data_IF_868266843709
#
_entry.id   IF_868266843709
#
_cell.length_a   1.000
_cell.length_b   1.000
_cell.length_c   1.000
_cell.angle_alpha   90.00
_cell.angle_beta   90.00
_cell.angle_gamma   90.00
#
_symmetry.space_group_name_H-M   'P 1'
#
loop_
_entity.id
_entity.type
_entity.pdbx_description
1 polymer ?
#
# COMPACT_ATOMS: atom_id res chain seq x y z
N UNK A 1 -16.47 -22.48 24.02
CA UNK A 1 -15.47 -23.31 23.57
C UNK A 1 -15.19 -24.55 23.21
N UNK A 2 -15.89 -24.56 21.70
CA UNK A 2 -16.20 -26.21 21.23
C UNK A 2 -14.66 -26.13 19.67
N UNK A 3 -14.75 -27.17 19.20
CA UNK A 3 -14.54 -27.45 17.62
C UNK A 3 -15.30 -27.59 16.98
N UNK A 4 -15.76 -26.81 15.85
CA UNK A 4 -16.94 -26.50 15.11
C UNK A 4 -16.22 -26.71 13.56
N UNK A 5 -16.75 -28.23 13.52
CA UNK A 5 -16.74 -28.63 11.83
C UNK A 5 -17.71 -28.14 10.77
N UNK A 6 -16.90 -27.68 9.51
CA UNK A 6 -18.22 -27.56 8.74
C UNK A 6 -19.07 -28.64 7.74
N UNK A 7 -20.44 -28.76 8.28
CA UNK A 7 -21.51 -29.54 7.52
C UNK A 7 -21.17 -30.00 6.08
N UNK A 8 -20.99 -28.69 5.50
CA UNK A 8 -21.77 -28.62 4.05
C UNK A 8 -20.91 -27.32 3.50
N UNK A 9 -21.12 -26.92 2.22
CA UNK A 9 -20.12 -25.25 1.89
C UNK A 9 -21.73 -24.66 2.13
N UNK A 10 -20.99 -23.40 2.34
CA UNK A 10 -22.40 -22.52 2.44
C UNK A 10 -21.47 -21.15 3.08
N UNK A 11 -22.20 -20.29 3.93
CA UNK A 11 -21.82 -18.91 4.46
C UNK A 11 -21.49 -19.33 5.76
N UNK A 12 -20.33 -18.35 6.11
CA UNK A 12 -19.98 -18.32 7.74
C UNK A 12 -20.99 -18.31 8.33
N UNK A 13 -21.79 -17.37 8.17
CA UNK A 13 -22.75 -16.85 9.10
C UNK A 13 -24.44 -17.56 9.27
N UNK A 14 -24.00 -19.18 8.64
CA UNK A 14 -25.24 -19.58 8.19
C UNK A 14 -25.14 -20.90 9.09
N UNK A 15 -26.55 -21.56 10.53
CA UNK A 15 -26.26 -22.22 11.23
C UNK A 15 -25.71 -23.53 9.92
N UNK A 16 -26.28 -23.51 8.86
CA UNK A 16 -26.36 -24.94 7.92
C UNK A 16 -25.14 -25.16 7.97
N UNK A 17 -24.31 -24.80 7.32
CA UNK A 17 -22.84 -24.81 7.23
C UNK A 17 -22.03 -25.61 8.33
N UNK A 18 -22.49 -25.51 9.39
CA UNK A 18 -22.23 -26.06 10.70
C UNK A 18 -22.83 -26.82 11.27
N UNK A 19 -22.00 -28.36 11.56
CA UNK A 19 -22.33 -28.99 12.54
C UNK A 19 -22.80 -28.76 13.55
N UNK A 20 -24.04 -29.48 13.81
CA UNK A 20 -24.84 -29.44 14.96
C UNK A 20 -26.19 -27.83 14.56
N UNK A 21 -25.15 -27.20 13.86
CA UNK A 21 -26.55 -25.94 12.76
C UNK A 21 -26.40 -25.07 13.81
N UNK A 22 -25.27 -24.83 14.30
CA UNK A 22 -24.93 -23.85 15.10
C UNK A 22 -23.68 -22.93 14.22
N UNK A 23 -23.58 -21.22 14.05
CA UNK A 23 -22.40 -21.08 13.93
C UNK A 23 -21.10 -20.73 14.84
N UNK A 24 -19.79 -20.84 14.37
CA UNK A 24 -19.18 -20.88 15.15
C UNK A 24 -18.84 -19.17 16.18
N UNK A 25 -18.39 -19.67 17.58
CA UNK A 25 -18.64 -18.33 18.01
C UNK A 25 -17.08 -17.95 18.64
N UNK A 26 -17.18 -16.68 19.21
CA UNK A 26 -16.13 -16.27 19.90
C UNK A 26 -15.39 -17.31 21.05
N UNK A 27 -13.71 -17.67 20.44
CA UNK A 27 -12.85 -18.32 21.07
C UNK A 27 -13.06 -20.11 20.94
N UNK A 28 -13.79 -20.24 19.73
CA UNK A 28 -13.91 -21.41 19.28
C UNK A 28 -12.86 -22.02 18.22
N UNK A 29 -12.73 -23.47 18.44
CA UNK A 29 -11.86 -23.83 17.12
C UNK A 29 -12.97 -24.06 15.74
N UNK A 30 -12.37 -23.67 14.42
CA UNK A 30 -13.37 -23.92 13.77
C UNK A 30 -12.34 -25.06 12.75
N UNK A 31 -13.07 -25.95 11.83
CA UNK A 31 -12.57 -26.90 10.62
C UNK A 31 -13.30 -27.14 9.79
N UNK A 32 -12.83 -26.25 8.26
CA UNK A 32 -13.43 -26.80 7.29
C UNK A 32 -13.22 -27.65 6.68
N UNK A 33 -13.95 -28.63 6.36
CA UNK A 33 -13.38 -30.02 6.02
C UNK A 33 -13.40 -30.09 4.67
N UNK A 34 -12.55 -31.26 3.99
CA UNK A 34 -12.02 -31.24 2.61
C UNK A 34 -13.28 -31.18 1.76
N UNK A 35 -13.49 -30.46 0.53
CA UNK A 35 -14.12 -30.48 -0.31
C UNK A 35 -15.85 -29.71 0.04
N UNK A 36 -15.45 -28.55 1.42
CA UNK A 36 -16.14 -27.81 1.50
C UNK A 36 -15.60 -26.28 1.15
N UNK A 37 -16.37 -25.54 0.44
CA UNK A 37 -16.01 -24.30 0.78
C UNK A 37 -17.54 -22.99 1.42
N UNK A 38 -16.21 -22.66 2.07
CA UNK A 38 -17.04 -21.32 2.95
C UNK A 38 -16.35 -19.82 3.08
N UNK A 39 -18.04 -19.57 2.44
CA UNK A 39 -17.59 -18.04 2.11
C UNK A 39 -17.55 -17.10 3.77
N UNK A 40 -16.65 -16.49 3.66
CA UNK A 40 -16.19 -15.06 4.94
C UNK A 40 -17.53 -14.07 4.61
N UNK A 41 -18.51 -14.36 5.25
CA UNK A 41 -19.63 -13.56 5.31
C UNK A 41 -19.75 -12.40 6.45
N UNK A 42 -18.96 -12.55 7.54
CA UNK A 42 -19.38 -12.12 8.49
C UNK A 42 -18.59 -11.81 9.10
N UNK A 43 -18.61 -10.41 10.06
CA UNK A 43 -17.69 -9.35 10.43
C UNK A 43 -17.07 -10.00 12.36
N UNK A 44 -16.14 -10.66 12.46
CA UNK A 44 -15.52 -11.01 13.65
C UNK A 44 -14.65 -10.31 14.35
N UNK A 45 -14.92 -8.77 13.76
CA UNK A 45 -13.76 -7.91 14.48
C UNK A 45 -13.98 -7.43 16.11
N UNK A 46 -15.59 -7.48 16.72
CA UNK A 46 -15.35 -7.23 17.74
C UNK A 46 -14.84 -9.22 18.86
N UNK A 47 -14.90 -10.33 18.13
CA UNK A 47 -14.29 -11.35 18.94
C UNK A 47 -13.08 -10.70 19.78
N UNK A 48 -12.70 -11.46 20.81
CA UNK A 48 -11.61 -11.99 21.06
C UNK A 48 -10.87 -12.27 20.03
N UNK A 49 -11.04 -13.49 19.55
CA UNK A 49 -10.78 -14.15 18.45
C UNK A 49 -11.18 -15.47 18.40
N UNK A 50 -10.99 -16.60 16.63
CA UNK A 50 -11.13 -17.60 17.17
C UNK A 50 -9.87 -18.60 17.50
N UNK A 51 -9.89 -19.96 18.29
CA UNK A 51 -8.71 -20.36 18.45
C UNK A 51 -7.73 -20.94 17.56
N UNK A 52 -8.10 -21.80 16.44
CA UNK A 52 -7.23 -22.56 15.33
C UNK A 52 -8.63 -22.19 14.43
N UNK A 53 -7.95 -21.88 12.80
CA UNK A 53 -8.92 -22.03 11.88
C UNK A 53 -8.12 -22.99 11.14
N UNK A 54 -8.36 -24.31 10.99
CA UNK A 54 -8.39 -25.07 10.28
C UNK A 54 -8.75 -25.50 8.30
N UNK A 55 -7.94 -25.40 7.59
CA UNK A 55 -8.87 -25.71 6.24
C UNK A 55 -7.96 -27.34 5.59
N UNK A 56 -8.92 -28.43 5.91
CA UNK A 56 -8.69 -29.72 5.79
C UNK A 56 -8.14 -29.40 4.21
N UNK A 57 -6.86 -29.88 3.86
CA UNK A 57 -6.37 -30.73 2.29
C UNK A 57 -7.12 -31.69 1.94
N UNK A 58 -7.40 -32.23 1.09
CA UNK A 58 -7.56 -33.22 0.22
C UNK A 58 -7.58 -33.79 -1.11
N UNK A 59 -8.20 -34.47 -1.68
CA UNK A 59 -8.77 -34.69 -3.31
C UNK A 59 -9.20 -34.11 -3.77
N UNK A 60 -10.42 -32.98 -2.99
CA UNK A 60 -11.05 -31.83 -3.15
C UNK A 60 -10.64 -31.38 -1.87
N UNK A 61 -9.81 -29.98 -2.05
CA UNK A 61 -9.69 -29.31 -0.66
C UNK A 61 -10.20 -28.62 -0.07
N UNK A 62 -10.62 -28.11 1.15
CA UNK A 62 -11.47 -27.16 1.89
C UNK A 62 -11.08 -26.01 1.47
N UNK A 63 -11.62 -24.80 1.69
CA UNK A 63 -11.82 -23.75 1.11
C UNK A 63 -12.37 -22.71 1.58
N UNK A 64 -11.50 -22.02 2.61
CA UNK A 64 -12.20 -20.46 2.87
C UNK A 64 -12.14 -19.48 2.43
N UNK A 65 -13.40 -18.61 1.65
CA UNK A 65 -12.90 -17.75 0.60
C UNK A 65 -13.69 -16.04 0.89
N UNK A 66 -13.60 -15.05 0.08
CA UNK A 66 -14.32 -13.85 0.12
C UNK A 66 -14.38 -13.68 -1.14
N UNK A 67 -15.45 -13.25 -1.41
CA UNK A 67 -15.97 -13.08 -3.27
C UNK A 67 -16.76 -11.59 -2.88
N UNK A 68 -16.91 -11.31 -4.23
CA UNK A 68 -18.02 -10.02 -4.68
C UNK A 68 -19.51 -10.24 -3.57
N UNK A 69 -19.94 -9.06 -2.65
CA UNK A 69 -21.61 -9.12 -2.71
C UNK A 69 -21.59 -9.02 -0.84
N UNK A 70 -20.26 -9.26 -0.26
CA UNK A 70 -20.09 -9.05 1.09
C UNK A 70 -18.83 -9.17 1.43
N UNK A 71 -18.75 -8.35 2.75
CA UNK A 71 -17.56 -8.31 3.44
C UNK A 71 -16.83 -9.02 4.55
N UNK A 72 -15.87 -10.04 4.38
CA UNK A 72 -15.38 -10.31 5.81
C UNK A 72 -14.27 -10.04 6.84
N UNK A 73 -14.62 -10.58 7.82
CA UNK A 73 -13.40 -10.23 8.56
C UNK A 73 -13.54 -11.42 9.88
N UNK A 74 -12.38 -11.70 9.06
CA UNK A 74 -11.67 -13.10 10.03
C UNK A 74 -10.31 -12.78 11.34
N UNK A 75 -10.90 -13.29 12.85
CA UNK A 75 -10.20 -13.17 13.60
C UNK A 75 -10.01 -13.95 13.93
N UNK A 76 -7.91 -14.47 14.97
CA UNK A 76 -7.60 -15.35 14.81
C UNK A 76 -6.95 -14.88 16.56
N UNK A 77 -7.05 -15.56 17.65
CA UNK A 77 -6.52 -15.01 18.92
C UNK A 77 -4.69 -15.26 18.75
N UNK A 78 -4.26 -14.59 19.47
CA UNK A 78 -3.90 -14.81 19.97
C UNK A 78 -3.09 -16.30 20.56
N UNK A 79 -1.74 -17.01 20.42
CA UNK A 79 -1.21 -18.22 20.60
C UNK A 79 -1.82 -19.42 19.55
N UNK A 80 -2.60 -18.65 18.36
CA UNK A 80 -3.41 -19.76 17.97
C UNK A 80 -2.93 -19.37 16.15
N UNK A 81 -3.39 -20.00 15.66
CA UNK A 81 -2.75 -19.67 13.63
C UNK A 81 -4.72 -20.05 12.77
N UNK A 82 -4.40 -19.72 11.40
CA UNK A 82 -4.82 -20.26 10.12
C UNK A 82 -3.95 -21.24 9.64
N UNK A 83 -4.11 -22.64 9.49
CA UNK A 83 -3.63 -23.27 9.12
C UNK A 83 -4.09 -24.46 8.13
N UNK A 84 -3.41 -24.96 6.92
CA UNK A 84 -3.73 -25.96 6.02
C UNK A 84 -3.25 -27.77 6.76
N UNK A 85 -4.27 -28.53 6.45
CA UNK A 85 -3.65 -29.97 6.87
C UNK A 85 -2.39 -31.00 5.93
N UNK A 86 -2.88 -31.39 4.85
CA UNK A 86 -2.18 -32.15 4.01
C UNK A 86 -0.89 -31.09 3.15
N UNK A 87 -0.08 -32.05 2.94
CA UNK A 87 1.36 -31.56 1.76
C UNK A 87 0.85 -31.41 0.64
N UNK A 88 0.17 -32.36 0.04
CA UNK A 88 -0.85 -32.35 -1.19
C UNK A 88 -1.64 -32.00 -1.02
N UNK A 89 -2.65 -31.34 -2.25
CA UNK A 89 -4.10 -31.02 -2.13
C UNK A 89 -4.13 -30.21 -1.24
N UNK A 90 -3.55 -28.78 -0.79
CA UNK A 90 -3.15 -28.31 0.29
C UNK A 90 -5.11 -27.81 0.47
N UNK A 91 -5.21 -26.78 1.79
CA UNK A 91 -6.20 -26.30 2.26
C UNK A 91 -6.08 -24.93 1.48
N UNK A 92 -7.12 -24.18 1.15
CA UNK A 92 -7.30 -23.22 0.08
C UNK A 92 -8.09 -21.94 0.98
N UNK A 93 -7.37 -20.64 0.83
CA UNK A 93 -7.17 -19.35 1.53
C UNK A 93 -7.56 -18.56 -0.38
N UNK A 94 -8.82 -17.79 -0.05
CA UNK A 94 -8.68 -17.72 -1.70
C UNK A 94 -9.22 -15.74 -1.08
N UNK A 95 -9.09 -15.24 -2.11
CA UNK A 95 -10.22 -13.82 -1.86
C UNK A 95 -9.79 -13.26 -3.84
N UNK A 96 -11.03 -13.54 -4.79
CA UNK A 96 -11.30 -12.63 -5.83
C UNK A 96 -13.10 -12.46 -6.06
N UNK A 97 -12.96 -12.03 -7.28
CA UNK A 97 -14.27 -11.83 -7.57
C UNK A 97 -15.42 -12.70 -7.51
N UNK A 98 -15.09 -13.63 -7.54
CA UNK A 98 -16.30 -14.95 -7.74
C UNK A 98 -16.02 -15.77 -6.71
N UNK A 99 -15.46 -16.22 -5.49
CA UNK A 99 -14.92 -16.71 -4.75
C UNK A 99 -14.53 -18.60 -5.73
N UNK A 100 -14.05 -18.93 -6.84
CA UNK A 100 -14.28 -19.88 -7.45
C UNK A 100 -12.06 -20.02 -7.86
N UNK A 101 -11.36 -20.78 -7.60
CA UNK A 101 -10.23 -21.49 -7.12
C UNK A 101 -9.69 -21.37 -8.44
N UNK A 102 -9.00 -21.09 -8.81
CA UNK A 102 -7.97 -20.49 -10.27
C UNK A 102 -8.22 -18.99 -10.73
N UNK A 103 -9.41 -18.75 -10.47
CA UNK A 103 -10.06 -17.74 -11.20
C UNK A 103 -9.34 -16.25 -10.46
N UNK A 104 -8.60 -15.40 -10.94
CA UNK A 104 -7.71 -14.23 -11.07
C UNK A 104 -8.67 -12.68 -10.85
N UNK A 105 -9.99 -12.70 -11.09
CA UNK A 105 -10.23 -11.40 -10.87
C UNK A 105 -10.09 -10.62 -9.67
N UNK A 106 -9.96 -9.68 -9.53
CA UNK A 106 -9.86 -8.87 -8.19
C UNK A 106 -11.09 -8.99 -7.56
N UNK A 107 -11.09 -9.09 -6.03
CA UNK A 107 -12.20 -8.64 -4.97
C UNK A 107 -12.22 -7.25 -5.14
N UNK A 108 -13.81 -6.58 -5.75
CA UNK A 108 -14.07 -5.47 -5.54
C UNK A 108 -14.02 -4.94 -4.52
N UNK A 109 -13.21 -3.20 -4.65
CA UNK A 109 -12.80 -1.99 -3.81
C UNK A 109 -13.89 -2.32 -2.54
N UNK A 110 -15.55 -2.20 -3.00
CA UNK A 110 -16.74 -2.01 -2.14
C UNK A 110 -16.48 -3.35 -1.44
N UNK A 111 -16.27 -4.26 -1.17
CA UNK A 111 -16.03 -5.72 -0.72
C UNK A 111 -14.92 -5.83 0.24
N UNK A 112 -14.44 -5.93 1.59
CA UNK A 112 -13.28 -6.47 2.51
C UNK A 112 -12.81 -7.67 2.36
N UNK A 113 -11.58 -8.05 2.39
CA UNK A 113 -11.39 -9.26 3.12
C UNK A 113 -10.22 -9.17 3.92
N UNK A 114 -10.56 -9.19 5.30
CA UNK A 114 -9.88 -8.82 6.04
C UNK A 114 -9.45 -10.17 6.87
N UNK A 115 -8.00 -10.63 7.26
CA UNK A 115 -7.79 -11.93 8.41
C UNK A 115 -6.79 -11.03 9.07
N UNK A 116 -7.42 -11.01 10.48
CA UNK A 116 -7.04 -10.47 11.72
C UNK A 116 -6.57 -11.28 12.67
N UNK A 117 -5.05 -11.26 12.50
CA UNK A 117 -4.07 -11.96 13.21
C UNK A 117 -3.80 -10.94 14.54
N UNK A 118 -4.45 -11.61 15.57
CA UNK A 118 -3.93 -11.02 17.30
C UNK A 118 -2.58 -11.32 17.46
N UNK A 119 -1.79 -11.21 18.60
CA UNK A 119 -0.49 -11.05 19.24
C UNK A 119 0.30 -12.35 18.24
N UNK A 120 0.39 -13.56 18.87
CA UNK A 120 1.46 -14.55 18.52
C UNK A 120 1.03 -15.08 17.15
N UNK A 121 -0.45 -14.82 16.79
CA UNK A 121 -1.00 -15.74 15.76
C UNK A 121 -0.60 -14.97 14.44
N UNK A 122 -0.67 -16.16 13.26
CA UNK A 122 0.05 -16.35 11.85
C UNK A 122 -0.55 -17.14 11.22
N UNK A 123 -0.65 -17.10 10.07
CA UNK A 123 -0.77 -17.99 8.98
C UNK A 123 0.00 -18.91 8.73
N UNK A 124 -0.13 -20.25 9.02
CA UNK A 124 0.72 -21.02 8.85
C UNK A 124 0.53 -22.02 7.35
N UNK A 125 1.44 -21.15 6.55
CA UNK A 125 1.25 -21.11 5.17
C UNK A 125 2.09 -22.80 4.60
N UNK A 126 2.39 -23.66 5.45
CA UNK A 126 3.03 -25.10 4.89
C UNK A 126 1.77 -25.86 4.16
N UNK A 127 0.65 -25.55 4.34
CA UNK A 127 0.07 -26.51 3.90
C UNK A 127 -1.26 -26.32 3.50
N UNK A 128 -0.71 -24.74 2.63
CA UNK A 128 -1.94 -23.68 2.29
C UNK A 128 -1.48 -23.36 0.44
N UNK A 129 -2.30 -23.53 0.35
CA UNK A 129 -2.54 -22.70 -1.38
C UNK A 129 -3.45 -21.33 -0.86
N UNK A 130 -2.64 -20.65 -1.07
CA UNK A 130 -3.08 -19.31 -1.21
C UNK A 130 -2.84 -17.83 -2.13
N UNK A 131 -4.36 -17.89 -2.37
CA UNK A 131 -4.43 -16.78 -3.49
C UNK A 131 -5.29 -15.36 -3.26
N UNK A 132 -4.75 -14.13 -3.40
CA UNK A 132 -5.44 -13.29 -2.62
C UNK A 132 -5.43 -11.39 -3.65
N UNK A 133 -6.76 -11.50 -4.20
CA UNK A 133 -6.52 -10.26 -5.54
C UNK A 133 -7.40 -9.16 -5.03
N UNK A 134 -6.61 -8.15 -5.06
CA UNK A 134 -7.33 -6.94 -4.11
C UNK A 134 -7.34 -6.01 -6.03
N UNK A 135 -8.41 -4.94 -5.49
CA UNK A 135 -8.41 -4.15 -6.44
C UNK A 135 -7.04 -2.71 -6.24
N UNK A 136 -6.63 -2.29 -7.63
CA UNK A 136 -5.38 -1.31 -7.45
C UNK A 136 -5.22 0.07 -7.72
N UNK A 137 -5.01 0.76 -6.59
CA UNK A 137 -5.31 2.06 -7.26
C UNK A 137 -4.97 2.26 -8.55
N UNK A 138 -5.37 3.49 -9.33
CA UNK A 138 -5.34 3.94 -10.98
C UNK A 138 -3.66 4.74 -10.51
N UNK A 139 -3.59 5.37 -9.45
CA UNK A 139 -2.26 6.41 -8.91
C UNK A 139 -1.48 5.08 -7.85
N UNK A 140 -0.69 4.59 -8.60
CA UNK A 140 0.18 3.92 -7.40
C UNK A 140 0.92 4.67 -6.29
N UNK A 141 1.20 5.75 -6.77
CA UNK A 141 1.59 6.96 -6.05
C UNK A 141 1.55 7.86 -6.23
N UNK A 142 1.62 9.48 -5.27
CA UNK A 142 1.53 10.59 -5.53
C UNK A 142 3.02 11.34 -4.98
N UNK A 143 3.17 12.27 -6.10
CA UNK A 143 4.54 13.25 -5.96
C UNK A 143 4.47 14.61 -4.87
N UNK A 144 5.26 14.69 -3.51
CA UNK A 144 4.91 15.79 -2.59
C UNK A 144 6.03 16.94 -3.41
N UNK A 145 5.59 18.54 -3.32
CA UNK A 145 6.17 19.05 -3.28
C UNK A 145 5.85 20.49 -2.44
N UNK A 146 6.47 21.63 -2.27
CA UNK A 146 6.44 23.00 -1.83
C UNK A 146 5.83 23.72 -2.40
N UNK A 147 6.75 24.08 -3.12
CA UNK A 147 6.30 25.31 -4.39
C UNK A 147 6.33 24.99 -5.61
N UNK A 148 5.50 25.30 -6.76
CA UNK A 148 5.63 25.18 -8.09
C UNK A 148 6.10 26.55 -8.93
N UNK A 149 7.06 26.32 -9.76
CA UNK A 149 7.30 27.58 -10.97
C UNK A 149 7.28 26.54 -12.42
N UNK A 150 6.55 27.69 -12.87
CA UNK A 150 6.03 27.27 -14.75
C UNK A 150 6.78 28.20 -14.94
N UNK A 151 7.15 27.96 -16.65
CA UNK A 151 7.44 28.22 -18.00
C UNK A 151 6.67 27.79 -18.99
N UNK A 152 6.73 28.69 -20.10
CA UNK A 152 6.38 28.33 -21.70
C UNK A 152 8.03 28.20 -22.22
N UNK A 153 7.98 26.86 -22.28
CA UNK A 153 9.04 26.19 -23.31
C UNK A 153 9.43 27.11 -24.05
N UNK A 154 8.89 26.87 -25.20
CA UNK A 154 8.82 28.12 -26.37
C UNK A 154 9.68 29.28 -26.40
N UNK A 155 9.71 29.68 -25.30
CA UNK A 155 9.97 31.14 -24.96
C UNK A 155 10.90 31.62 -24.33
N UNK A 156 10.77 30.32 -23.09
CA UNK A 156 11.76 30.75 -21.49
C UNK A 156 12.84 29.56 -21.70
N UNK A 157 13.27 28.93 -22.17
CA UNK A 157 14.26 27.57 -22.89
C UNK A 157 15.01 28.01 -23.60
N UNK A 158 16.64 28.78 -23.15
CA UNK A 158 17.48 28.72 -24.24
C UNK A 158 18.58 28.11 -24.19
N UNK A 159 18.35 27.02 -25.37
CA UNK A 159 19.43 25.88 -25.75
C UNK A 159 20.97 26.81 -26.00
N UNK A 160 21.02 28.09 -26.34
CA UNK A 160 22.32 28.53 -26.66
C UNK A 160 23.20 28.69 -25.02
N UNK A 161 22.39 28.96 -24.09
CA UNK A 161 22.78 29.25 -22.63
C UNK A 161 22.65 28.69 -21.50
N UNK A 162 21.97 27.89 -21.96
CA UNK A 162 21.12 27.01 -21.06
C UNK A 162 20.55 27.11 -19.94
N UNK A 163 20.03 28.68 -20.06
CA UNK A 163 18.99 29.20 -19.28
C UNK A 163 17.42 29.37 -19.47
N UNK A 164 16.94 28.81 -18.07
CA UNK A 164 15.53 28.62 -17.69
C UNK A 164 15.24 30.63 -17.20
N UNK A 165 14.41 30.29 -18.09
CA UNK A 165 13.54 31.79 -16.97
C UNK A 165 11.97 31.30 -16.70
N UNK A 166 11.66 31.52 -15.78
CA UNK A 166 10.58 31.09 -14.52
C UNK A 166 9.78 32.58 -14.79
N UNK A 167 8.11 31.97 -14.51
CA UNK A 167 7.15 33.25 -14.32
C UNK A 167 7.32 34.27 -12.80
N UNK A 168 7.95 33.47 -11.84
CA UNK A 168 8.31 33.80 -10.52
C UNK A 168 10.11 33.78 -10.16
N UNK A 169 10.15 34.41 -9.25
CA UNK A 169 12.19 33.71 -8.73
C UNK A 169 11.98 32.51 -8.53
N UNK A 170 13.26 31.69 -8.95
CA UNK A 170 13.69 30.35 -8.90
C UNK A 170 14.18 30.51 -7.52
N UNK A 171 13.94 29.07 -6.75
CA UNK A 171 14.53 29.07 -5.46
C UNK A 171 16.17 28.91 -5.44
N UNK A 172 16.64 29.61 -4.01
CA UNK A 172 18.10 29.62 -4.05
C UNK A 172 18.95 28.91 -4.41
N UNK A 173 20.21 28.93 -4.61
CA UNK A 173 21.20 28.79 -5.43
C UNK A 173 21.30 27.40 -4.71
N UNK A 174 21.34 25.92 -4.99
CA UNK A 174 21.90 25.15 -4.33
C UNK A 174 20.47 24.37 -4.10
N UNK A 175 19.67 24.97 -3.69
CA UNK A 175 18.48 24.39 -4.14
C UNK A 175 17.81 22.76 -4.67
N UNK A 176 17.64 21.64 -4.13
CA UNK A 176 17.03 20.66 -5.09
C UNK A 176 15.80 20.70 -5.45
N UNK A 177 15.78 20.60 -6.70
CA UNK A 177 14.99 20.67 -7.88
C UNK A 177 14.37 19.23 -8.74
N UNK A 178 13.06 18.91 -9.17
CA UNK A 178 12.94 18.08 -9.83
C UNK A 178 12.29 18.90 -10.93
N UNK A 179 12.16 18.52 -12.45
CA UNK A 179 11.23 19.00 -13.48
C UNK A 179 10.48 18.40 -14.44
N UNK A 180 9.20 18.49 -14.88
CA UNK A 180 8.15 17.69 -15.09
C UNK A 180 7.71 18.60 -16.62
N UNK A 181 7.28 18.40 -17.52
CA UNK A 181 6.62 19.03 -18.82
C UNK A 181 5.35 18.27 -18.74
N UNK A 182 4.09 19.55 -19.77
CA UNK A 182 2.91 19.17 -20.05
C UNK A 182 3.06 18.31 -21.48
N UNK A 183 4.46 18.57 -21.99
CA UNK A 183 4.38 17.89 -23.25
C UNK A 183 5.44 17.57 -23.30
N UNK A 184 6.42 17.49 -24.36
CA UNK A 184 8.12 17.31 -24.62
C UNK A 184 8.76 17.62 -23.12
N UNK A 185 10.00 16.92 -22.64
CA UNK A 185 11.16 17.36 -21.76
C UNK A 185 11.98 18.68 -22.98
N UNK A 186 12.72 19.51 -22.49
CA UNK A 186 13.96 19.86 -22.94
C UNK A 186 14.89 18.66 -23.09
N UNK A 187 15.49 19.03 -24.01
CA UNK A 187 16.75 18.27 -24.28
C UNK A 187 18.17 18.20 -23.33
N UNK A 188 18.58 16.87 -22.53
CA UNK A 188 19.30 16.88 -21.05
C UNK A 188 18.60 16.97 -20.16
N UNK A 189 17.68 17.35 -19.90
CA UNK A 189 16.50 17.55 -18.86
C UNK A 189 15.97 15.89 -18.61
N UNK A 190 15.39 15.28 -17.30
CA UNK A 190 14.72 14.44 -17.29
C UNK A 190 13.94 14.43 -15.83
N UNK A 191 12.91 13.76 -16.05
CA UNK A 191 11.56 13.99 -14.99
C UNK A 191 12.24 12.99 -13.55
N UNK A 192 13.09 12.32 -13.57
CA UNK A 192 13.27 11.23 -12.19
C UNK A 192 14.64 11.35 -12.06
N UNK A 193 14.92 12.77 -12.43
CA UNK A 193 16.50 13.30 -11.88
C UNK A 193 16.52 14.39 -10.78
N UNK A 194 17.07 14.56 -9.85
CA UNK A 194 17.57 15.58 -9.15
C UNK A 194 17.86 16.42 -9.77
N UNK A 195 17.86 17.90 -9.81
CA UNK A 195 18.76 18.90 -9.87
C UNK A 195 19.04 19.91 -9.24
N UNK A 196 20.00 20.67 -8.63
CA UNK A 196 20.10 21.70 -8.13
C UNK A 196 20.05 23.48 -9.40
N UNK A 197 19.48 24.11 -8.37
CA UNK A 197 19.29 25.32 -8.67
C UNK A 197 20.29 26.28 -8.75
N UNK A 198 20.89 26.72 -9.83
CA UNK A 198 22.22 27.38 -9.77
C UNK A 198 22.13 28.65 -10.77
N UNK A 199 23.18 29.46 -10.96
CA UNK A 199 23.29 30.98 -11.46
C UNK A 199 22.01 31.42 -11.87
N UNK A 200 21.67 32.23 -10.43
CA UNK A 200 20.45 33.12 -10.53
C UNK A 200 20.12 34.08 -10.97
N UNK A 201 19.70 34.65 -11.73
CA UNK A 201 19.55 36.21 -11.66
C UNK A 201 18.25 37.23 -12.28
N UNK A 202 17.27 37.46 -11.02
CA UNK A 202 15.76 37.66 -11.15
C UNK A 202 14.95 36.59 -11.53
N UNK A 203 14.30 36.13 -12.63
CA UNK A 203 13.81 35.00 -12.77
C UNK A 203 14.07 34.13 -13.53
N UNK A 204 15.70 33.76 -13.99
CA UNK A 204 16.48 33.22 -14.44
C UNK A 204 17.03 32.21 -13.58
N UNK A 205 17.32 30.91 -14.06
CA UNK A 205 18.44 29.81 -13.13
C UNK A 205 19.08 28.79 -14.67
N UNK A 206 19.94 28.28 -14.09
CA UNK A 206 20.51 27.19 -14.70
C UNK A 206 20.31 26.04 -13.82
N UNK A 207 20.20 25.13 -14.14
CA UNK A 207 20.34 23.24 -13.01
C UNK A 207 21.48 22.54 -13.60
N UNK A 208 21.90 22.16 -12.78
CA UNK A 208 23.21 20.91 -12.62
C UNK A 208 22.64 20.24 -11.75
N UNK A 209 23.49 18.87 -11.86
CA UNK A 209 23.47 17.61 -11.72
C UNK A 209 24.41 17.52 -10.22
N UNK A 210 25.24 18.30 -9.64
CA UNK A 210 25.47 18.58 -8.51
C UNK A 210 25.08 19.97 -8.18
N UNK A 211 25.54 20.33 -6.49
CA UNK A 211 25.19 21.59 -6.32
C UNK A 211 27.07 22.00 -6.85
N UNK A 212 27.38 22.83 -8.07
CA UNK A 212 28.06 23.25 -8.37
C UNK A 212 27.72 23.42 -10.07
N UNK A 213 28.30 25.03 -10.21
CA UNK A 213 28.52 25.12 -11.60
C UNK A 213 29.45 24.51 -12.47
N UNK A 214 30.03 23.17 -12.19
CA UNK A 214 31.03 22.58 -13.41
C UNK A 214 30.04 22.05 -13.78
N UNK A 215 28.83 21.13 -13.35
CA UNK A 215 27.66 19.90 -13.68
C UNK A 215 26.78 20.82 -14.09
N UNK A 216 26.76 22.21 -14.45
CA UNK A 216 25.53 22.72 -14.94
C UNK A 216 25.16 21.58 -16.32
N UNK A 217 23.84 21.46 -16.82
CA UNK A 217 23.16 20.44 -17.85
C UNK A 217 23.15 21.74 -19.41
N UNK A 218 23.85 20.24 -19.67
CA UNK A 218 23.66 21.14 -21.47
C UNK A 218 21.81 21.02 -21.99
N UNK A 219 21.53 22.11 -22.13
CA UNK A 219 20.17 21.90 -22.93
C UNK A 219 19.83 21.73 -24.43
N UNK A 220 19.97 20.36 -24.91
CA UNK A 220 20.38 20.29 -26.45
C UNK A 220 18.84 20.25 -27.25
N UNK A 221 17.89 20.67 -26.66
CA UNK A 221 16.48 21.06 -27.00
C UNK A 221 15.42 21.78 -26.44
N UNK A 222 14.68 22.78 -26.62
CA UNK A 222 13.63 23.52 -26.30
C UNK A 222 12.63 22.45 -25.40
N UNK A 223 12.02 21.36 -25.98
CA UNK A 223 10.81 20.94 -25.51
C UNK A 223 9.58 21.33 -26.38
N UNK A 224 8.64 21.02 -25.47
CA UNK A 224 7.29 21.27 -25.92
C UNK A 224 6.47 21.43 -25.29
N UNK A 225 5.38 22.44 -24.64
CA UNK A 225 4.21 23.07 -23.39
C UNK A 225 5.05 23.68 -22.07
N UNK A 226 4.18 23.34 -21.30
CA UNK A 226 4.52 24.28 -19.96
C UNK A 226 5.86 23.20 -19.34
N UNK A 227 6.68 23.66 -19.13
CA UNK A 227 7.92 23.29 -18.07
C UNK A 227 7.56 23.44 -16.53
N UNK A 228 7.37 22.60 -15.73
CA UNK A 228 6.81 23.34 -14.38
C UNK A 228 8.19 22.61 -13.45
N UNK A 229 8.91 23.44 -12.45
CA UNK A 229 9.68 22.95 -11.53
C UNK A 229 9.20 22.98 -10.16
N UNK A 230 9.31 21.95 -9.20
CA UNK A 230 9.19 21.77 -8.46
C UNK A 230 10.11 21.74 -6.94
N UNK A 231 10.23 22.48 -5.95
CA UNK A 231 11.19 22.25 -4.82
C UNK A 231 10.66 21.19 -3.75
N UNK A 232 10.93 20.76 -2.86
CA UNK A 232 10.92 19.73 -2.05
C UNK A 232 10.09 20.44 -0.47
N UNK A 233 9.57 19.75 0.18
CA UNK A 233 8.60 19.85 1.52
C UNK A 233 9.71 19.93 2.64
N UNK A 234 9.99 21.45 2.73
CA UNK A 234 10.73 21.92 4.02
C UNK A 234 9.99 21.77 5.21
N UNK A 235 8.07 22.16 5.68
CA UNK A 235 8.03 22.45 6.75
C UNK A 235 7.13 20.95 7.48
N UNK A 236 8.26 20.75 8.35
CA UNK A 236 7.82 19.55 9.33
C UNK A 236 7.09 19.42 10.16
N UNK A 237 6.85 20.66 10.67
CA UNK A 237 5.43 21.28 11.68
C UNK A 237 3.79 21.13 11.00
N UNK A 238 3.93 20.84 10.03
CA UNK A 238 2.38 20.18 9.53
C UNK A 238 2.16 18.56 8.85
N UNK A 239 1.19 18.69 8.90
CA UNK A 239 0.47 17.86 8.33
C UNK A 239 0.46 17.18 7.00
N UNK A 240 0.22 18.57 6.10
CA UNK A 240 -0.49 18.74 4.69
C UNK A 240 0.60 18.82 3.88
N UNK A 241 0.48 17.95 3.18
CA UNK A 241 1.46 17.66 1.40
C UNK A 241 0.74 18.23 0.64
N UNK A 242 1.64 18.98 -0.24
CA UNK A 242 0.96 19.03 -1.63
C UNK A 242 1.36 18.59 -2.25
N UNK A 243 0.61 17.75 -3.35
CA UNK A 243 0.86 16.35 -4.38
C UNK A 243 0.54 17.10 -5.75
N UNK A 244 1.10 16.22 -6.41
CA UNK A 244 1.18 16.69 -8.12
C UNK A 244 -0.33 16.32 -8.57
N UNK A 245 -0.76 14.41 -8.54
CA UNK A 245 -1.56 13.97 -8.94
C UNK A 245 -3.16 14.02 -7.95
N UNK A 246 -3.90 14.33 -8.68
CA UNK A 246 -5.15 14.62 -8.25
C UNK A 246 -5.69 12.86 -8.26
N UNK A 247 -6.04 12.16 -7.00
CA UNK A 247 -6.67 11.57 -6.55
C UNK A 247 -7.48 11.52 -6.16
N UNK A 248 -8.45 12.25 -6.31
CA UNK A 248 -9.79 12.74 -5.33
C UNK A 248 -11.02 11.51 -6.11
N UNK A 249 -10.56 11.02 -7.40
CA UNK A 249 -11.94 10.32 -7.65
C UNK A 249 -11.26 8.62 -8.03
N UNK A 250 -9.68 8.29 -7.38
CA UNK A 250 -9.32 6.74 -7.29
C UNK A 250 -9.33 6.27 -6.24
N UNK A 251 -10.95 5.99 -5.74
CA UNK A 251 -11.26 4.82 -4.86
C UNK A 251 -10.63 4.63 -3.94
N UNK A 252 -9.56 3.73 -4.39
CA UNK A 252 -8.32 3.15 -3.03
C UNK A 252 -8.02 3.60 -2.61
N UNK A 253 -7.50 5.24 -2.94
CA UNK A 253 -7.31 6.28 -1.95
C UNK A 253 -8.68 6.44 -0.63
N UNK A 254 -8.14 5.82 -0.25
CA UNK A 254 -9.85 6.49 1.20
C UNK A 254 -9.01 7.05 2.58
N UNK A 255 -9.97 7.49 3.27
CA UNK A 255 -9.84 7.84 4.88
C UNK A 255 -10.53 7.03 5.53
N UNK A 256 -11.08 6.21 5.24
CA UNK A 256 -11.54 4.97 5.86
C UNK A 256 -10.52 4.37 7.05
N UNK A 257 -11.03 4.49 8.36
CA UNK A 257 -10.02 3.64 9.08
C UNK A 257 -9.50 2.25 8.74
N UNK A 258 -8.49 1.85 9.15
CA UNK A 258 -7.91 0.16 8.48
C UNK A 258 -7.78 0.29 7.46
N UNK A 259 -7.96 1.30 5.96
CA UNK A 259 -7.81 1.28 5.05
C UNK A 259 -7.16 2.10 4.37
N UNK A 260 -6.67 3.51 5.22
CA UNK A 260 -6.33 4.72 5.11
C UNK A 260 -4.79 4.39 4.84
N UNK A 261 -3.88 3.61 5.11
CA UNK A 261 -2.26 3.51 5.64
C UNK A 261 -1.62 3.96 4.09
N UNK A 262 -0.73 4.57 4.30
CA UNK A 262 0.43 5.44 3.54
C UNK A 262 1.49 5.01 3.84
N UNK A 263 2.59 5.07 2.91
CA UNK A 263 3.96 5.88 3.31
C UNK A 263 4.36 6.78 2.45
N UNK A 264 5.31 7.78 3.10
CA UNK A 264 5.65 8.78 2.11
C UNK A 264 7.13 8.37 2.10
N UNK A 265 7.88 8.14 1.27
CA UNK A 265 9.16 7.73 1.20
C UNK A 265 10.38 8.86 0.38
N UNK A 266 10.82 9.51 0.69
CA UNK A 266 12.01 10.10 0.62
C UNK A 266 13.27 9.43 -0.47
N UNK A 267 13.11 9.88 -1.47
CA UNK A 267 14.00 8.96 -2.71
C UNK A 267 15.28 10.58 -3.21
N UNK A 268 16.26 10.60 -1.90
CA UNK A 268 17.27 11.38 -1.89
C UNK A 268 18.83 10.15 -2.34
N UNK A 269 19.61 10.90 -3.15
CA UNK A 269 20.49 10.44 -3.11
C UNK A 269 21.34 9.94 -2.15
N UNK A 270 21.40 10.42 -0.99
CA UNK A 270 22.15 10.41 0.33
C UNK A 270 21.63 10.18 2.00
N UNK A 271 19.57 10.14 2.08
CA UNK A 271 19.06 9.93 2.70
C UNK A 271 17.52 9.65 2.40
N UNK A 272 17.70 8.65 2.81
CA UNK A 272 16.45 7.77 2.43
C UNK A 272 15.51 7.68 3.91
N UNK A 273 14.17 8.26 3.85
CA UNK A 273 13.79 8.59 5.05
C UNK A 273 12.20 7.38 4.15
N UNK A 274 11.06 7.22 5.34
CA UNK A 274 10.45 6.39 5.33
C UNK A 274 9.37 6.91 6.32
N UNK A 275 8.49 7.47 6.19
CA UNK A 275 7.26 7.96 7.30
C UNK A 275 6.31 7.11 6.95
N UNK A 276 5.64 6.22 7.97
CA UNK A 276 4.17 5.47 8.13
C UNK A 276 3.24 5.94 8.82
N UNK A 277 2.10 6.52 7.69
CA UNK A 277 1.00 7.15 8.53
C UNK A 277 -0.10 7.05 7.89
N UNK A 278 -1.53 7.72 8.20
CA UNK A 278 -2.72 7.70 7.40
C UNK A 278 -3.38 8.66 6.91
N UNK A 279 -4.02 8.37 5.91
CA UNK A 279 -4.61 9.31 5.72
C UNK A 279 -5.94 9.93 6.05
N UNK A 280 -5.83 11.11 6.74
CA UNK A 280 -6.82 11.95 6.81
C UNK A 280 -7.82 12.26 5.91
N UNK A 281 -7.39 13.63 5.11
CA UNK A 281 -8.16 13.94 4.10
C UNK A 281 -7.27 14.50 2.64
N UNK A 282 -8.60 14.12 1.56
CA UNK A 282 -7.89 13.43 0.21
C UNK A 282 -8.63 15.15 -0.40
N UNK A 283 -7.99 15.85 -1.69
CA UNK A 283 -8.49 16.80 -1.71
C UNK A 283 -7.69 17.31 -3.24
N UNK A 284 -7.95 18.09 -4.31
CA UNK A 284 -7.45 18.25 -5.60
C UNK A 284 -5.93 19.00 -5.20
N UNK A 285 -4.62 18.51 -5.86
CA UNK A 285 -3.47 18.94 -5.00
C UNK A 285 -3.02 19.09 -3.65
N UNK A 286 -3.73 18.27 -2.93
CA UNK A 286 -2.93 18.57 -1.57
C UNK A 286 -3.78 17.24 -0.94
N UNK A 287 -2.70 16.23 0.03
CA UNK A 287 -3.36 15.54 0.89
C UNK A 287 -2.58 15.86 2.44
N UNK A 288 -3.90 15.07 3.48
CA UNK A 288 -3.34 15.45 4.54
C UNK A 288 -3.37 13.75 5.62
N UNK A 289 -2.37 13.85 6.22
CA UNK A 289 -1.56 12.65 7.13
C UNK A 289 -2.31 13.19 8.58
N UNK A 290 -2.66 11.98 9.30
CA UNK A 290 -3.25 11.74 10.58
C UNK A 290 -2.44 12.30 11.96
N UNK A 291 -1.40 11.33 12.12
CA UNK A 291 -0.63 11.00 13.35
C UNK A 291 0.22 11.78 14.04
N UNK A 292 0.91 11.83 12.99
CA UNK A 292 1.83 13.12 12.95
C UNK A 292 2.32 14.26 11.99
N UNK A 293 2.89 15.34 12.14
CA UNK A 293 3.49 16.03 11.28
C UNK A 293 4.43 14.95 10.45
N UNK A 294 4.57 15.47 9.34
CA UNK A 294 5.66 15.24 8.21
C UNK A 294 7.38 15.60 9.48
N UNK A 295 7.91 14.13 8.95
CA UNK A 295 8.91 14.38 10.27
C UNK A 295 10.38 14.50 9.51
N UNK A 296 10.69 14.65 8.35
CA UNK A 296 11.68 15.43 8.21
C UNK A 296 11.29 16.07 7.03
N UNK A 297 12.49 16.84 6.39
CA UNK A 297 12.48 17.44 5.03
C UNK A 297 12.17 16.28 3.99
N UNK A 298 11.58 16.83 2.82
CA UNK A 298 11.46 15.56 1.81
C UNK A 298 12.08 16.55 1.04
N UNK A 299 12.91 15.38 -0.02
CA UNK A 299 13.46 15.82 -1.17
C UNK A 299 12.16 16.30 -2.60
N UNK A 300 12.40 17.35 -3.68
CA UNK A 300 11.17 17.37 -4.73
C UNK A 300 10.32 16.42 -5.06
N UNK A 301 9.42 16.11 -5.02
CA UNK A 301 8.85 14.66 -5.95
C UNK A 301 8.78 13.34 -5.00
N UNK A 302 9.09 13.96 -3.57
CA UNK A 302 9.05 12.41 -2.62
C UNK A 302 7.68 12.00 -2.63
N UNK A 303 7.56 10.48 -2.54
CA UNK A 303 6.31 10.22 -3.04
C UNK A 303 5.28 9.49 -1.70
N UNK A 304 4.26 9.59 -2.08
CA UNK A 304 3.64 8.83 -1.16
C UNK A 304 3.05 7.67 -1.52
N UNK A 305 2.95 6.38 -1.13
CA UNK A 305 2.70 5.55 -1.42
C UNK A 305 1.32 4.96 -1.16
N UNK A 306 0.03 4.25 -1.17
CA UNK A 306 -0.79 3.80 -0.88
C UNK A 306 -0.44 2.42 -0.63
N UNK A 307 -0.67 1.81 1.35
CA UNK A 307 0.25 0.68 1.35
C UNK A 307 -1.34 -0.19 2.33
N UNK A 308 -2.62 0.59 2.25
CA UNK A 308 -3.77 -0.31 2.39
C UNK A 308 -4.19 -1.00 1.33
N UNK A 309 -5.21 -1.97 1.14
CA UNK A 309 -5.50 -2.64 0.26
C UNK A 309 -7.22 -2.78 0.39
N UNK A 310 -8.33 -4.03 -0.28
CA UNK A 310 -9.41 -4.10 0.41
C UNK A 310 -8.96 -5.48 0.77
N UNK A 311 -8.08 -6.21 0.29
CA UNK A 311 -7.79 -7.36 0.74
C UNK A 311 -6.86 -7.36 1.48
N UNK A 312 -6.59 -7.51 2.90
CA UNK A 312 -5.20 -7.44 3.82
C UNK A 312 -5.80 -8.93 5.19
N UNK A 313 -3.92 -9.53 4.95
CA UNK A 313 -3.65 -10.00 6.60
C UNK A 313 -3.06 -8.78 7.21
N UNK A 314 -3.82 -8.72 8.65
CA UNK A 314 -3.50 -7.72 9.61
C UNK A 314 -3.30 -8.67 10.35
N UNK A 315 -1.76 -7.99 11.08
CA UNK A 315 -1.45 -8.63 12.33
C UNK A 315 -1.04 -7.62 13.49
N UNK A 316 -1.53 -8.13 14.88
CA UNK A 316 -1.36 -7.34 15.51
C UNK A 316 -0.37 -7.17 16.99
N UNK A 317 1.06 -7.61 16.32
CA UNK A 317 1.84 -8.47 16.72
C UNK A 317 3.08 -8.47 17.81
N UNK A 318 3.33 -8.73 18.34
CA UNK A 318 4.24 -8.89 19.29
C UNK A 318 5.67 -8.14 19.46
N UNK A 319 5.98 -8.15 18.22
CA UNK A 319 7.77 -8.03 18.00
C UNK A 319 6.82 -7.31 16.09
N UNK A 320 8.51 -6.94 16.21
CA UNK A 320 8.25 -6.17 14.79
C UNK A 320 8.60 -7.00 13.49
N UNK A 321 9.43 -8.58 14.27
CA UNK A 321 9.80 -9.53 13.54
C UNK A 321 9.07 -10.92 13.71
N UNK A 322 7.79 -10.18 14.29
CA UNK A 322 6.40 -11.76 14.11
C UNK A 322 6.44 -11.75 12.52
N UNK A 323 6.43 -13.30 11.96
CA UNK A 323 5.85 -13.85 11.15
C UNK A 323 4.46 -13.78 11.03
N UNK A 324 4.12 -13.28 10.04
CA UNK A 324 2.59 -13.08 9.36
C UNK A 324 1.96 -14.28 8.63
N UNK A 325 3.13 -14.85 7.95
CA UNK A 325 2.95 -15.68 6.56
C UNK A 325 3.91 -16.61 6.72
N UNK A 326 3.96 -17.99 7.47
CA UNK A 326 4.99 -18.80 7.44
C UNK A 326 4.90 -19.78 7.14
N UNK A 327 5.61 -20.29 5.90
CA UNK A 327 5.78 -21.16 5.18
C UNK A 327 7.26 -22.32 5.52
N UNK A 328 7.27 -22.24 6.54
CA UNK A 328 8.29 -23.29 7.74
C UNK A 328 9.01 -24.08 7.01
N UNK A 329 9.42 -23.58 5.79
CA UNK A 329 10.43 -24.38 4.68
C UNK A 329 11.20 -23.30 3.97
N UNK A 330 12.00 -23.49 3.13
CA UNK A 330 13.40 -23.07 1.94
C UNK A 330 12.48 -23.26 0.60
N UNK A 331 11.13 -24.54 1.09
CA UNK A 331 10.45 -24.42 0.03
C UNK A 331 9.46 -23.68 -0.48
N UNK A 332 9.68 -22.82 -1.06
CA UNK A 332 8.68 -21.90 -1.50
C UNK A 332 7.23 -22.13 -1.78
N UNK A 333 6.42 -22.65 -1.48
CA UNK A 333 5.60 -22.91 -2.49
C UNK A 333 4.46 -21.49 -2.92
N UNK A 334 4.58 -21.38 -4.45
CA UNK A 334 3.65 -20.27 -4.47
C UNK A 334 2.33 -20.12 -4.32
N UNK A 335 1.97 -18.41 -3.43
CA UNK A 335 0.83 -18.08 -3.08
C UNK A 335 0.74 -16.84 -3.90
N UNK A 336 -0.21 -16.34 -4.14
CA UNK A 336 -0.76 -14.74 -5.01
C UNK A 336 -0.47 -14.07 -3.41
N UNK A 337 0.00 -13.28 -3.68
CA UNK A 337 -0.29 -12.41 -1.97
C UNK A 337 -0.32 -10.63 -2.36
N UNK A 338 -1.51 -10.13 -3.91
CA UNK A 338 -2.11 -9.36 -4.24
C UNK A 338 -2.75 -8.79 -3.33
N UNK A 339 -2.74 -8.32 -2.21
CA UNK A 339 -3.08 -7.86 -0.53
C UNK A 339 -1.89 -6.78 -0.21
N UNK A 340 -2.76 -6.20 1.05
CA UNK A 340 -2.19 -5.99 1.99
C UNK A 340 -1.48 -6.32 3.00
N UNK A 341 -0.37 -6.49 3.24
CA UNK A 341 0.07 -7.35 4.60
C UNK A 341 1.23 -6.52 5.35
N UNK A 342 0.27 -6.63 6.93
CA UNK A 342 0.37 -5.44 7.64
C UNK A 342 0.82 -5.88 9.36
N UNK A 343 2.20 -5.75 9.56
CA UNK A 343 1.74 -6.22 11.31
C UNK A 343 2.43 -4.88 11.84
N UNK A 344 1.30 -4.51 12.59
CA UNK A 344 1.03 -3.38 14.23
C UNK A 344 2.42 -3.77 15.25
N UNK A 345 2.82 -3.66 15.10
CA UNK A 345 3.43 -4.06 16.37
C UNK A 345 3.76 -2.52 17.42
N UNK A 346 3.42 -2.84 19.00
CA UNK A 346 3.02 -1.80 19.90
C UNK A 346 1.62 -1.38 19.63
N UNK A 347 0.46 -2.04 19.87
CA UNK A 347 -0.88 -1.55 19.65
C UNK A 347 -1.01 -0.08 20.68
N UNK A 348 -1.69 0.86 19.80
CA UNK A 348 -1.54 2.25 20.01
C UNK A 348 -0.82 3.01 19.62
N UNK A 349 0.68 2.61 19.24
CA UNK A 349 1.82 3.84 18.69
C UNK A 349 1.26 4.23 16.68
N UNK A 350 0.40 3.38 16.25
CA UNK A 350 -0.43 3.29 15.27
C UNK A 350 0.61 3.42 13.67
N UNK A 351 1.93 3.82 13.92
CA UNK A 351 2.47 4.63 12.94
C UNK A 351 3.52 3.73 12.50
N UNK A 352 3.51 2.35 12.85
CA UNK A 352 4.54 1.18 12.50
C UNK A 352 3.94 0.12 11.90
N UNK A 353 3.88 -0.25 10.62
CA UNK A 353 3.74 -1.35 9.98
C UNK A 353 4.91 -1.69 9.02
N UNK A 354 5.05 -3.41 9.74
CA UNK A 354 6.46 -3.71 9.08
C UNK A 354 5.52 -5.31 8.21
N UNK A 355 6.14 -5.91 6.74
CA UNK A 355 5.69 -6.86 6.04
C UNK A 355 7.02 -7.48 6.17
N UNK A 356 6.60 -8.82 6.81
CA UNK A 356 7.34 -9.95 6.44
C UNK A 356 6.35 -10.93 5.94
N UNK A 357 6.53 -11.16 5.05
CA UNK A 357 5.66 -12.15 4.70
C UNK A 357 6.13 -13.44 3.64
#
# INVERSE_FOLDING_TARGET
MATITSNASGNWSAGATWVGGIKPADGDAVVIAAGHNVLMDDDLSAYTGLLAVTITGGATPGMLYFMNGTSGHLKIRTGYNLVGTTDTNRGRLLANSDGIWGNTGALAFANKAIIDLQGTSKIQALNLDIALYCTHPANWFVETYKTVYTCNQATDVNVDTDVLTFGTAPPAAGTPVRVKSSGTLPGGLSADRIYYTRTISGNTCKLALQNNDATIVDITSIGDGTLTMYDGHTNTATKILNVIQDITADAPWTTVAGHNRIVLADIAPEAYDQQRDTLATIAAGALTITTNNVDSVQFPCARIYLSSRNVSIRSNGTTKDQPIVDFTSAATHGGVFDCEIVNTYQPGTQTTFYGYG
#
